data_IF_569049489538
#
_entry.id   IF_569049489538
#
_cell.length_a   1.000
_cell.length_b   1.000
_cell.length_c   1.000
_cell.angle_alpha   90.00
_cell.angle_beta   90.00
_cell.angle_gamma   90.00
#
_symmetry.space_group_name_H-M   'P 1'
#
loop_
_entity.id
_entity.type
_entity.pdbx_description
1 polymer ?
#
# COMPACT_ATOMS: atom_id res chain seq x y z
N UNK A 1 -31.27 1.28 -39.27
CA UNK A 1 -30.14 0.37 -38.42
C UNK A 1 -30.63 0.61 -37.44
N UNK A 2 -31.16 0.08 -36.21
CA UNK A 2 -31.11 0.60 -34.72
C UNK A 2 -29.53 0.34 -34.33
N UNK A 3 -28.84 1.46 -34.01
CA UNK A 3 -27.33 0.95 -33.45
C UNK A 3 -27.46 0.22 -32.35
N UNK A 4 -26.43 -1.13 -32.93
CA UNK A 4 -26.01 -1.90 -31.64
C UNK A 4 -25.89 -0.70 -30.56
N UNK A 5 -26.65 -1.12 -29.20
CA UNK A 5 -26.38 -0.83 -27.73
C UNK A 5 -24.96 -1.73 -27.28
N UNK A 6 -23.77 -1.31 -27.48
CA UNK A 6 -22.71 -1.76 -27.00
C UNK A 6 -23.08 -2.31 -25.55
N UNK A 7 -22.87 -3.46 -25.17
CA UNK A 7 -23.50 -3.82 -24.05
C UNK A 7 -21.98 -3.72 -23.23
N UNK A 8 -22.17 -2.76 -22.19
CA UNK A 8 -21.39 -2.71 -21.39
C UNK A 8 -21.02 -3.95 -20.36
N UNK A 9 -19.96 -4.54 -20.73
CA UNK A 9 -19.48 -5.69 -19.76
C UNK A 9 -18.61 -5.26 -18.57
N UNK A 10 -19.61 -5.42 -17.38
CA UNK A 10 -18.79 -5.50 -15.71
C UNK A 10 -18.58 -6.86 -15.99
N UNK A 11 -17.58 -6.26 -14.60
CA UNK A 11 -16.62 -7.72 -14.08
C UNK A 11 -16.56 -7.50 -12.34
N UNK A 12 -17.74 -8.52 -11.88
CA UNK A 12 -17.95 -8.64 -10.67
C UNK A 12 -17.27 -9.72 -9.82
N UNK A 13 -15.78 -9.82 -10.26
CA UNK A 13 -14.74 -10.96 -9.40
C UNK A 13 -14.07 -9.95 -8.70
N UNK A 14 -13.90 -10.27 -7.55
CA UNK A 14 -13.41 -9.76 -6.35
C UNK A 14 -11.99 -9.17 -7.00
N UNK A 15 -11.36 -7.90 -6.05
CA UNK A 15 -10.49 -7.29 -6.43
C UNK A 15 -9.24 -8.00 -5.53
N UNK A 16 -8.28 -8.17 -5.59
CA UNK A 16 -7.45 -8.86 -4.42
C UNK A 16 -6.31 -7.56 -3.99
N UNK A 17 -5.99 -7.81 -2.98
CA UNK A 17 -5.09 -6.59 -2.40
C UNK A 17 -4.07 -7.50 -1.24
N UNK A 18 -2.85 -7.43 -0.59
CA UNK A 18 -1.89 -8.07 -0.38
C UNK A 18 -0.75 -7.26 0.80
N UNK A 19 -0.53 -7.53 1.84
CA UNK A 19 0.03 -6.60 3.03
C UNK A 19 0.93 -7.88 3.50
N UNK A 20 2.17 -7.34 3.64
CA UNK A 20 3.44 -8.11 4.50
C UNK A 20 2.43 -8.41 5.95
N UNK A 21 1.21 -7.45 6.72
CA UNK A 21 0.79 -7.43 7.88
C UNK A 21 -0.93 -6.67 7.83
N UNK A 22 -0.96 -5.78 8.87
CA UNK A 22 -2.26 -4.85 9.15
C UNK A 22 -2.04 -3.70 8.01
N UNK A 23 -0.69 -3.03 7.83
CA UNK A 23 -0.99 -2.01 7.22
C UNK A 23 -1.34 -1.53 5.65
N UNK A 24 -1.60 -2.62 5.44
CA UNK A 24 -2.43 -2.25 3.83
C UNK A 24 -3.54 -2.47 4.05
N UNK A 25 -4.56 -2.46 5.03
CA UNK A 25 -5.70 -2.06 5.57
C UNK A 25 -5.73 -0.72 5.03
N UNK A 26 -4.98 0.54 4.98
CA UNK A 26 -5.10 1.62 4.90
C UNK A 26 -5.44 1.74 2.98
N UNK A 27 -5.09 0.78 2.49
CA UNK A 27 -4.45 0.76 0.63
C UNK A 27 -6.30 0.09 0.82
N UNK A 28 -6.72 -1.00 1.14
CA UNK A 28 -8.16 -1.12 1.53
C UNK A 28 -9.39 -0.24 1.82
N UNK A 29 -9.08 0.61 2.79
CA UNK A 29 -9.99 1.83 3.12
C UNK A 29 -9.92 2.49 1.82
N UNK A 30 -8.92 3.12 1.18
CA UNK A 30 -8.70 3.81 -0.10
C UNK A 30 -9.33 3.53 -1.16
N UNK A 31 -9.52 2.07 -1.34
CA UNK A 31 -9.89 1.28 -2.30
C UNK A 31 -11.35 1.31 -2.00
N UNK A 32 -11.79 1.11 -1.20
CA UNK A 32 -13.63 1.01 -0.79
C UNK A 32 -13.77 2.37 -0.90
N UNK A 33 -13.74 3.37 -0.27
CA UNK A 33 -14.22 4.88 -0.48
C UNK A 33 -14.08 4.92 -1.91
N UNK A 34 -13.07 4.93 -3.27
CA UNK A 34 -12.78 5.58 -4.57
C UNK A 34 -13.68 4.52 -4.96
N UNK A 35 -13.83 2.81 -4.42
CA UNK A 35 -14.58 2.13 -5.24
C UNK A 35 -15.72 0.94 -4.63
N UNK A 36 -16.55 2.11 -3.92
CA UNK A 36 -17.35 1.17 -3.16
C UNK A 36 -18.34 0.29 -3.94
N UNK A 37 -18.76 -0.09 -4.97
CA UNK A 37 -19.12 -1.44 -5.79
C UNK A 37 -18.37 -2.52 -5.56
N UNK A 38 -16.47 -2.74 -5.51
CA UNK A 38 -16.06 -3.68 -6.08
C UNK A 38 -15.90 -4.46 -4.84
N UNK A 39 -15.84 -5.92 -5.13
CA UNK A 39 -15.53 -6.72 -4.13
C UNK A 39 -14.12 -6.55 -3.89
N UNK A 40 -13.94 -6.85 -2.21
CA UNK A 40 -11.87 -6.93 -2.01
C UNK A 40 -12.08 -8.31 -1.37
N UNK A 41 -11.24 -8.86 -1.79
CA UNK A 41 -10.11 -9.61 -1.15
C UNK A 41 -8.87 -9.27 -0.30
N UNK A 42 -8.79 -8.98 0.53
CA UNK A 42 -7.58 -8.56 1.34
C UNK A 42 -6.95 -9.93 1.99
N UNK A 43 -5.69 -10.31 2.00
CA UNK A 43 -4.39 -10.95 2.51
C UNK A 43 -3.55 -10.21 3.19
N UNK A 44 -3.34 -10.21 4.75
CA UNK A 44 -2.66 -9.66 5.53
C UNK A 44 -1.47 -10.79 6.05
N UNK A 45 -0.47 -11.29 5.57
CA UNK A 45 0.94 -11.94 6.07
C UNK A 45 1.15 -11.80 7.73
N UNK A 46 0.64 -11.40 8.28
CA UNK A 46 1.07 -11.11 9.69
C UNK A 46 1.74 -12.21 10.74
N UNK A 47 1.61 -13.84 9.99
CA UNK A 47 2.47 -14.74 11.00
C UNK A 47 4.61 -14.17 10.24
N UNK A 48 4.57 -13.69 9.02
CA UNK A 48 5.89 -13.37 8.45
C UNK A 48 6.12 -12.48 9.21
N UNK A 49 5.11 -11.01 9.14
CA UNK A 49 5.72 -10.04 9.34
C UNK A 49 6.51 -9.34 10.76
N UNK A 50 8.09 -8.51 9.89
CA UNK A 50 7.98 -7.49 9.16
C UNK A 50 8.88 -7.49 8.00
N UNK A 51 8.28 -7.90 7.05
CA UNK A 51 8.97 -7.71 5.30
C UNK A 51 10.29 -6.50 5.44
N UNK A 52 10.17 -5.70 6.13
CA UNK A 52 11.13 -4.34 5.37
C UNK A 52 12.51 -4.62 6.03
N UNK A 53 12.46 -5.50 6.84
CA UNK A 53 14.20 -6.31 7.18
C UNK A 53 14.49 -7.61 6.20
N UNK A 54 13.75 -7.99 5.74
CA UNK A 54 14.04 -9.44 4.95
C UNK A 54 15.09 -9.37 3.93
N UNK A 55 15.76 -10.27 3.09
CA UNK A 55 16.32 -10.02 1.43
C UNK A 55 15.14 -10.12 1.27
N UNK A 56 15.57 -9.61 0.06
CA UNK A 56 14.89 -9.47 -1.61
C UNK A 56 14.13 -10.61 -1.81
N UNK A 57 14.80 -11.98 -1.66
CA UNK A 57 14.42 -13.56 -2.00
C UNK A 57 13.75 -13.96 -1.61
N UNK A 58 13.83 -13.70 -0.33
CA UNK A 58 12.40 -13.97 0.84
C UNK A 58 11.19 -13.39 0.65
N UNK A 59 11.49 -11.70 0.53
CA UNK A 59 10.37 -10.93 0.21
C UNK A 59 9.75 -11.53 -1.14
N UNK A 60 9.84 -11.70 -2.48
CA UNK A 60 9.70 -12.55 -3.40
C UNK A 60 9.19 -13.95 -2.95
N UNK A 61 9.58 -14.61 -2.55
CA UNK A 61 9.02 -16.17 -2.09
C UNK A 61 7.95 -15.72 -1.41
N UNK A 62 7.53 -14.83 -0.58
CA UNK A 62 6.52 -14.63 0.31
C UNK A 62 5.65 -14.14 -0.77
N UNK A 63 5.77 -12.57 -1.38
CA UNK A 63 4.64 -12.08 -2.21
C UNK A 63 3.93 -12.71 -3.15
N UNK A 64 5.13 -14.12 -4.17
CA UNK A 64 4.34 -15.68 -4.83
C UNK A 64 3.06 -16.13 -4.19
N UNK A 65 3.47 -16.47 -3.08
CA UNK A 65 3.01 -17.56 -1.79
C UNK A 65 1.44 -16.38 -1.60
N UNK A 66 1.50 -15.68 -1.51
CA UNK A 66 0.11 -14.43 -1.22
C UNK A 66 -0.94 -14.28 -2.22
N UNK A 67 0.06 -13.82 -3.23
CA UNK A 67 -0.83 -13.88 -4.51
C UNK A 67 -1.48 -15.09 -5.61
N UNK A 68 -0.58 -16.20 -5.21
CA UNK A 68 -1.11 -17.49 -5.41
C UNK A 68 -2.66 -18.12 -4.60
N UNK A 69 -2.27 -17.66 -3.48
CA UNK A 69 -3.23 -17.46 -2.37
C UNK A 69 -4.53 -16.68 -2.81
N UNK A 70 -4.38 -15.60 -3.29
CA UNK A 70 -5.39 -14.61 -3.80
C UNK A 70 -6.00 -15.31 -5.48
N UNK A 71 -5.21 -15.63 -6.04
CA UNK A 71 -5.62 -16.39 -7.42
C UNK A 71 -6.75 -17.71 -7.00
N UNK A 72 -6.72 -18.34 -6.10
CA UNK A 72 -7.68 -18.97 -5.41
C UNK A 72 -9.27 -18.78 -5.21
N UNK A 73 -9.69 -17.18 -5.12
CA UNK A 73 -10.83 -16.17 -5.27
C UNK A 73 -11.19 -15.83 -6.31
N UNK A 74 -10.40 -16.01 -7.62
CA UNK A 74 -11.19 -15.90 -8.44
C UNK A 74 -10.66 -14.26 -9.56
N UNK A 75 -10.06 -13.60 -8.79
CA UNK A 75 -9.50 -12.03 -8.94
C UNK A 75 -9.61 -11.89 -9.95
N UNK A 76 -10.31 -10.11 -10.56
CA UNK A 76 -9.95 -10.02 -11.48
C UNK A 76 -8.69 -8.74 -12.02
N UNK A 77 -8.14 -8.22 -10.59
CA UNK A 77 -7.09 -7.50 -10.34
C UNK A 77 -6.51 -7.70 -8.71
N UNK A 78 -5.22 -7.47 -9.12
CA UNK A 78 -4.27 -7.40 -8.12
C UNK A 78 -3.34 -6.26 -7.82
N UNK A 79 -3.10 -6.02 -6.30
CA UNK A 79 -2.43 -4.97 -5.86
C UNK A 79 -1.75 -5.46 -4.49
N UNK A 80 -0.38 -5.10 -4.78
CA UNK A 80 0.46 -5.36 -3.82
C UNK A 80 0.33 -3.83 -2.90
N UNK A 81 -0.15 -4.04 -1.49
CA UNK A 81 -0.06 -2.82 -0.85
C UNK A 81 0.79 -2.70 0.30
N UNK A 82 2.12 -3.89 0.56
CA UNK A 82 2.92 -3.59 0.94
C UNK A 82 3.98 -2.91 -0.14
N UNK A 83 4.68 -1.45 0.63
CA UNK A 83 6.05 -0.54 -0.11
C UNK A 83 7.27 -1.68 -0.35
N UNK A 84 7.20 -2.33 0.61
CA UNK A 84 8.50 -3.64 0.73
C UNK A 84 7.93 -4.62 -0.25
N UNK A 85 7.15 -4.94 -0.66
CA UNK A 85 6.80 -5.83 -1.88
C UNK A 85 6.91 -5.63 -2.90
N UNK A 86 6.41 -4.00 -3.10
CA UNK A 86 5.92 -3.63 -4.54
C UNK A 86 7.83 -3.09 -4.85
N UNK A 87 8.81 -3.01 -3.80
CA UNK A 87 10.18 -2.52 -4.38
C UNK A 87 11.00 -3.53 -4.38
N UNK A 88 10.69 -4.56 -4.07
CA UNK A 88 11.78 -5.72 -3.70
C UNK A 88 11.24 -6.91 -5.00
N UNK A 89 9.91 -7.28 -4.60
CA UNK A 89 9.34 -8.72 -4.93
C UNK A 89 8.63 -8.27 -6.75
N UNK A 90 8.06 -7.31 -6.44
CA UNK A 90 6.94 -6.96 -7.83
C UNK A 90 7.69 -6.61 -9.16
N UNK A 91 8.92 -6.37 -9.34
CA UNK A 91 9.68 -6.22 -10.79
C UNK A 91 9.93 -7.43 -11.50
N UNK A 92 9.77 -8.56 -10.57
CA UNK A 92 10.45 -9.90 -11.09
C UNK A 92 8.82 -10.14 -11.33
N UNK A 93 7.82 -10.26 -10.51
CA UNK A 93 6.57 -10.89 -10.45
C UNK A 93 5.84 -10.49 -11.64
N UNK A 94 6.32 -8.90 -12.12
CA UNK A 94 5.56 -8.65 -13.44
C UNK A 94 6.23 -8.75 -14.39
N UNK A 95 7.34 -9.63 -14.26
CA UNK A 95 7.88 -10.52 -15.86
C UNK A 95 7.41 -11.41 -16.50
N UNK A 96 6.43 -11.99 -15.45
CA UNK A 96 5.29 -13.29 -15.54
C UNK A 96 4.29 -12.89 -16.51
N UNK A 97 3.57 -13.76 -16.70
CA UNK A 97 2.23 -13.48 -17.17
C UNK A 97 0.81 -14.00 -16.55
N UNK A 98 0.32 -12.95 -16.11
CA UNK A 98 -0.74 -13.16 -15.17
C UNK A 98 -2.48 -13.30 -16.20
N UNK A 99 -2.69 -13.49 -15.34
CA UNK A 99 -4.64 -13.84 -16.09
C UNK A 99 -5.27 -12.25 -16.15
N UNK A 100 -4.26 -11.55 -15.00
CA UNK A 100 -5.06 -10.33 -14.22
C UNK A 100 -4.11 -9.11 -14.65
N UNK A 101 -4.70 -7.88 -14.37
CA UNK A 101 -3.50 -6.89 -14.01
C UNK A 101 -3.22 -6.72 -12.29
N UNK A 102 -2.16 -6.87 -12.72
CA UNK A 102 -1.62 -6.60 -11.27
C UNK A 102 -0.52 -5.35 -11.46
N UNK A 103 -0.32 -4.83 -10.07
CA UNK A 103 0.24 -3.35 -9.41
C UNK A 103 0.42 -3.16 -8.18
N UNK A 104 1.56 -2.32 -7.88
CA UNK A 104 1.60 -1.86 -6.47
C UNK A 104 1.53 -0.51 -6.55
N UNK A 105 1.88 0.09 -5.36
CA UNK A 105 1.93 1.49 -4.60
C UNK A 105 2.86 2.39 -5.29
N UNK A 106 4.28 2.10 -5.82
CA UNK A 106 5.38 2.77 -5.85
C UNK A 106 5.67 3.70 -6.76
N UNK A 107 4.42 3.32 -8.32
CA UNK A 107 4.51 4.09 -9.53
C UNK A 107 3.12 4.77 -8.92
N UNK A 108 2.12 4.49 -8.30
CA UNK A 108 1.09 5.24 -7.63
C UNK A 108 1.41 6.48 -7.11
N UNK A 109 2.54 6.02 -5.83
CA UNK A 109 3.14 7.20 -5.53
C UNK A 109 3.97 8.33 -5.88
N UNK A 110 4.84 7.86 -6.98
CA UNK A 110 5.65 8.61 -7.82
C UNK A 110 4.48 9.01 -8.64
N UNK A 111 3.78 9.22 -9.02
CA UNK A 111 2.27 9.49 -9.93
C UNK A 111 1.63 11.17 -9.51
N UNK A 112 1.32 10.32 -7.90
CA UNK A 112 0.78 11.33 -6.99
C UNK A 112 1.75 12.80 -6.80
N UNK A 113 3.10 12.42 -6.50
CA UNK A 113 4.59 13.47 -6.35
C UNK A 113 4.36 14.23 -7.49
N UNK A 114 4.76 13.67 -8.96
CA UNK A 114 4.20 14.34 -9.97
C UNK A 114 3.49 15.23 -10.67
N UNK A 115 2.56 15.10 -9.96
CA UNK A 115 0.76 15.94 -9.84
C UNK A 115 0.98 17.12 -8.80
N UNK A 116 1.81 17.11 -7.93
CA UNK A 116 1.89 18.13 -6.88
C UNK A 116 2.86 19.42 -8.18
N UNK A 117 3.46 18.99 -8.99
CA UNK A 117 4.22 19.91 -9.38
C UNK A 117 5.52 20.39 -8.66
N UNK A 118 6.19 19.65 -7.58
CA UNK A 118 7.28 20.33 -6.32
C UNK A 118 8.00 19.55 -6.68
N UNK A 119 9.11 19.95 -6.31
CA UNK A 119 10.48 19.73 -6.76
C UNK A 119 11.45 18.66 -5.61
N UNK A 120 11.25 19.27 -4.41
CA UNK A 120 12.42 18.79 -3.03
C UNK A 120 11.49 17.56 -2.63
N UNK A 121 11.67 16.62 -2.93
CA UNK A 121 10.74 15.21 -2.19
C UNK A 121 11.81 14.76 -0.87
N UNK A 122 11.13 14.56 -0.07
CA UNK A 122 11.28 13.36 0.72
C UNK A 122 10.77 12.32 0.90
N UNK A 123 11.26 10.59 0.86
CA UNK A 123 10.81 9.71 0.55
C UNK A 123 10.67 8.66 2.14
N UNK A 124 9.88 8.97 3.03
CA UNK A 124 9.92 8.11 4.14
C UNK A 124 9.79 6.54 4.06
N UNK A 125 10.67 5.52 4.22
CA UNK A 125 9.96 3.76 3.94
C UNK A 125 11.01 3.05 5.08
N UNK A 126 10.51 2.11 4.82
CA UNK A 126 11.11 0.75 5.66
C UNK A 126 12.84 0.62 5.21
N UNK A 127 13.73 -0.05 5.72
CA UNK A 127 15.10 -0.40 5.13
C UNK A 127 14.82 -1.01 4.03
N UNK A 128 13.99 -2.03 3.83
CA UNK A 128 14.12 -2.69 2.51
C UNK A 128 13.42 -1.62 0.95
N UNK A 129 12.41 -0.77 1.51
CA UNK A 129 12.47 -0.24 0.20
C UNK A 129 12.74 1.20 0.06
N UNK A 130 13.67 1.72 0.64
CA UNK A 130 14.38 2.98 0.88
C UNK A 130 15.65 1.82 -0.05
N UNK A 131 16.32 1.09 0.49
CA UNK A 131 17.68 0.49 -0.41
C UNK A 131 17.88 -0.15 -1.03
N UNK A 132 16.02 -0.12 -1.45
CA UNK A 132 16.03 -0.86 -3.45
C UNK A 132 16.04 0.51 -4.27
N UNK A 133 16.00 1.70 -3.66
CA UNK A 133 16.21 3.04 -4.49
C UNK A 133 14.59 3.21 -5.24
N UNK A 134 13.75 2.09 -5.52
CA UNK A 134 12.51 1.76 -6.10
C UNK A 134 12.02 3.14 -6.52
N UNK A 135 11.78 4.07 -5.35
CA UNK A 135 11.07 5.56 -5.73
C UNK A 135 12.02 6.53 -5.68
N UNK A 136 13.21 6.62 -5.46
CA UNK A 136 13.90 7.81 -5.73
C UNK A 136 14.59 7.03 -7.70
N UNK A 137 14.61 5.83 -8.17
CA UNK A 137 15.08 6.20 -9.28
C UNK A 137 14.08 6.01 -10.51
N UNK A 138 12.52 5.84 -9.60
CA UNK A 138 11.11 5.98 -10.26
C UNK A 138 10.89 7.28 -10.78
N UNK A 139 11.11 8.55 -9.60
CA UNK A 139 10.82 9.77 -9.72
C UNK A 139 11.63 10.12 -10.19
N UNK A 140 13.41 9.94 -10.65
CA UNK A 140 14.41 10.58 -11.16
C UNK A 140 13.85 10.23 -12.68
N UNK A 141 13.25 9.01 -12.78
CA UNK A 141 13.37 8.21 -14.43
C UNK A 141 12.57 9.55 -14.86
N UNK A 142 11.23 9.93 -14.16
CA UNK A 142 10.05 10.74 -14.43
C UNK A 142 10.48 11.88 -14.64
N UNK A 143 11.01 12.83 -13.72
CA UNK A 143 11.51 13.84 -13.71
C UNK A 143 12.42 14.12 -12.88
N UNK A 144 13.57 14.08 -13.62
CA UNK A 144 15.48 14.53 -13.53
C UNK A 144 15.57 15.47 -12.62
N UNK A 145 14.89 16.70 -12.87
CA UNK A 145 15.21 17.84 -11.89
C UNK A 145 14.57 17.91 -10.67
N UNK A 146 14.22 16.99 -9.56
CA UNK A 146 13.40 16.36 -8.63
C UNK A 146 14.89 16.60 -8.21
N UNK A 147 14.51 16.84 -6.66
CA UNK A 147 16.04 16.54 -5.30
C UNK A 147 14.78 15.88 -4.61
N UNK A 148 15.30 14.52 -4.67
CA UNK A 148 15.04 13.55 -3.80
C UNK A 148 16.12 12.80 -2.63
N UNK A 149 15.36 12.40 -1.96
CA UNK A 149 16.15 12.29 -0.45
C UNK A 149 15.20 11.11 0.47
N UNK A 150 15.77 9.76 0.27
CA UNK A 150 15.14 8.82 0.51
C UNK A 150 15.84 8.27 2.27
N UNK A 151 14.86 8.52 3.02
CA UNK A 151 15.03 8.15 4.45
C UNK A 151 14.76 6.52 5.26
N UNK A 152 15.00 5.90 5.82
CA UNK A 152 14.70 4.66 5.97
C UNK A 152 14.33 4.97 7.70
N UNK A 153 13.21 4.76 8.01
CA UNK A 153 12.64 4.72 9.50
C UNK A 153 12.14 3.88 9.98
N UNK A 154 12.89 2.83 9.79
CA UNK A 154 12.95 1.27 10.94
C UNK A 154 11.93 1.29 11.94
N UNK A 155 12.23 2.44 12.89
CA UNK A 155 11.39 2.05 14.44
C UNK A 155 9.82 2.53 13.91
N UNK A 156 9.44 3.02 13.13
CA UNK A 156 8.06 3.98 12.67
C UNK A 156 6.79 2.65 12.76
N UNK A 157 6.98 1.97 12.31
CA UNK A 157 6.48 0.20 11.99
C UNK A 157 5.94 -0.33 13.23
N UNK A 158 7.03 -0.82 14.41
CA UNK A 158 7.27 -0.85 15.82
C UNK A 158 6.23 -0.09 16.75
N UNK A 159 6.97 0.87 16.66
CA UNK A 159 5.78 1.73 17.69
C UNK A 159 4.11 2.11 17.33
N UNK A 160 3.76 2.39 15.69
CA UNK A 160 2.78 2.45 15.53
C UNK A 160 2.18 0.80 15.64
N UNK A 161 3.14 -0.24 15.48
CA UNK A 161 1.86 -1.47 16.24
C UNK A 161 1.68 -1.49 17.86
N UNK A 162 2.67 -0.71 18.36
CA UNK A 162 2.44 -0.82 20.03
C UNK A 162 1.11 0.48 19.85
N UNK A 163 0.95 0.47 19.14
CA UNK A 163 -0.52 1.63 19.49
C UNK A 163 0.23 3.45 19.85
N UNK A 164 1.47 3.74 20.04
CA UNK A 164 2.33 5.33 20.64
C UNK A 164 1.74 6.00 19.00
N UNK A 165 1.17 6.46 18.32
CA UNK A 165 1.11 7.82 17.05
C UNK A 165 1.12 8.86 17.39
N UNK A 166 1.53 9.34 18.91
CA UNK A 166 1.62 10.87 19.30
C UNK A 166 2.69 10.73 20.69
N UNK A 167 3.05 12.35 20.80
CA UNK A 167 3.50 12.29 22.43
C UNK A 167 5.40 12.43 22.10
N UNK A 168 5.91 12.34 23.15
CA UNK A 168 7.39 12.66 23.43
C UNK A 168 8.24 11.61 22.91
N UNK A 169 7.96 9.90 22.89
CA UNK A 169 8.45 9.03 22.42
C UNK A 169 8.47 9.97 20.99
N UNK A 170 7.17 9.49 20.02
CA UNK A 170 7.01 9.62 18.60
C UNK A 170 7.95 11.19 18.19
N UNK A 171 8.14 11.86 19.24
CA UNK A 171 8.79 12.90 18.79
C UNK A 171 10.49 12.86 18.51
N UNK A 172 10.73 12.05 19.38
CA UNK A 172 12.24 11.56 19.79
C UNK A 172 12.55 10.62 18.62
N UNK A 173 11.65 9.82 18.17
CA UNK A 173 12.04 9.17 16.94
C UNK A 173 11.96 10.02 15.90
N UNK A 174 10.59 10.83 15.26
CA UNK A 174 11.33 11.73 14.31
C UNK A 174 12.52 12.52 14.59
N UNK A 175 13.04 13.01 15.85
CA UNK A 175 14.10 13.76 15.92
C UNK A 175 15.31 12.82 15.06
N UNK A 176 15.33 11.98 15.87
CA UNK A 176 16.31 11.08 14.87
C UNK A 176 16.35 10.83 13.80
N UNK A 177 15.24 10.34 12.64
CA UNK A 177 15.30 10.19 11.40
C UNK A 177 15.43 11.08 10.53
N UNK A 178 14.29 12.44 10.97
CA UNK A 178 13.75 13.31 10.37
C UNK A 178 14.67 15.09 10.61
N UNK A 179 15.26 15.08 11.80
CA UNK A 179 15.79 16.44 11.95
C UNK A 179 16.75 16.83 10.93
N UNK A 180 17.07 16.01 10.17
CA UNK A 180 18.03 16.94 8.78
C UNK A 180 17.18 17.47 7.88
N UNK A 181 15.65 17.17 8.04
CA UNK A 181 14.28 17.88 6.68
C UNK A 181 14.22 19.33 7.51
N UNK A 182 14.23 19.10 8.76
CA UNK A 182 14.13 20.41 9.31
C UNK A 182 14.87 21.48 9.27
N UNK A 183 16.27 21.77 8.14
CA UNK A 183 17.28 22.34 8.00
C UNK A 183 17.41 22.22 6.66
N UNK A 184 16.85 21.99 5.76
CA UNK A 184 16.60 21.86 3.70
C UNK A 184 15.26 21.30 3.94
N UNK A 185 13.94 21.85 4.02
CA UNK A 185 12.81 21.20 4.25
C UNK A 185 12.87 20.76 2.45
N UNK A 186 11.62 19.54 2.74
CA UNK A 186 10.94 19.16 1.19
C UNK A 186 9.57 19.96 1.33
N UNK A 187 9.46 20.01 0.20
CA UNK A 187 8.03 20.71 -0.27
C UNK A 187 7.26 19.72 -0.13
N UNK A 188 7.31 18.11 -0.54
CA UNK A 188 6.86 16.88 0.03
C UNK A 188 7.46 15.37 0.47
N UNK A 189 6.39 15.44 1.54
CA UNK A 189 6.94 14.20 2.33
C UNK A 189 5.94 13.02 1.73
N UNK A 190 6.61 12.22 0.77
CA UNK A 190 6.12 10.49 0.63
C UNK A 190 6.14 9.76 1.63
N UNK A 191 4.73 9.08 1.81
CA UNK A 191 4.92 7.87 3.13
C UNK A 191 5.04 6.53 2.15
N UNK A 192 6.05 6.09 2.11
CA UNK A 192 6.25 4.81 1.53
C UNK A 192 6.22 3.83 2.41
N UNK A 193 5.50 3.63 3.17
CA UNK A 193 4.67 2.63 3.96
C UNK A 193 3.72 2.68 4.77
N UNK A 194 2.80 1.53 4.41
CA UNK A 194 1.15 1.02 5.04
C UNK A 194 0.74 1.80 6.04
N UNK A 195 2.18 1.46 7.19
CA UNK A 195 1.81 1.68 8.12
C UNK A 195 1.84 3.29 8.71
N UNK A 196 2.96 4.55 8.04
CA UNK A 196 3.17 5.07 8.20
C UNK A 196 2.09 6.94 8.28
N UNK A 197 0.45 6.09 7.47
CA UNK A 197 -0.07 7.28 6.91
C UNK A 197 -0.86 7.13 8.74
N UNK A 198 -0.47 6.53 9.93
CA UNK A 198 -1.01 6.51 11.37
C UNK A 198 -0.86 7.88 11.98
N UNK A 199 1.04 8.09 11.46
CA UNK A 199 2.09 9.55 11.87
C UNK A 199 1.26 10.78 11.37
N UNK A 200 0.46 10.21 10.12
CA UNK A 200 0.29 11.83 9.43
C UNK A 200 -0.05 12.99 10.42
N UNK A 201 -1.02 12.77 11.70
CA UNK A 201 -1.23 14.20 12.66
C UNK A 201 0.45 14.96 12.67
N UNK A 202 0.82 13.56 13.27
CA UNK A 202 2.02 13.80 14.46
C UNK A 202 3.24 14.83 13.30
N UNK A 203 3.47 13.90 11.99
CA UNK A 203 4.44 14.34 11.40
C UNK A 203 3.77 15.81 10.51
N UNK A 204 2.90 16.17 10.43
CA UNK A 204 2.05 17.62 10.42
C UNK A 204 2.12 18.91 11.45
N UNK A 205 2.33 18.37 12.34
CA UNK A 205 2.79 19.08 13.39
C UNK A 205 4.47 19.30 13.33
N UNK A 206 5.38 17.95 13.28
CA UNK A 206 6.47 18.38 13.32
C UNK A 206 7.41 19.06 12.24
N UNK A 207 6.87 18.49 10.76
CA UNK A 207 7.40 19.21 9.82
C UNK A 207 6.75 20.78 9.52
N UNK A 208 7.95 21.46 9.00
CA UNK A 208 7.46 22.84 8.32
C UNK A 208 6.49 23.08 7.59
N UNK A 209 5.53 24.12 7.78
CA UNK A 209 4.22 24.61 7.60
C UNK A 209 4.20 24.39 6.27
N UNK A 210 3.44 24.27 5.19
CA UNK A 210 3.14 24.19 3.75
C UNK A 210 3.91 22.68 3.38
N UNK A 211 4.24 21.61 4.26
CA UNK A 211 4.93 20.62 3.50
C UNK A 211 4.11 19.46 2.84
N UNK A 212 3.78 19.12 1.86
CA UNK A 212 2.56 18.59 1.35
C UNK A 212 2.73 16.83 1.73
N UNK A 213 2.59 16.00 2.39
CA UNK A 213 2.19 14.79 2.96
C UNK A 213 1.22 13.99 2.17
N UNK A 214 2.20 13.39 1.39
CA UNK A 214 1.07 11.92 0.69
C UNK A 214 1.45 10.72 1.09
N UNK A 215 0.26 9.41 1.01
CA UNK A 215 0.68 8.78 0.66
C UNK A 215 0.80 7.38 -0.28
N UNK A 216 1.07 6.36 -0.41
CA UNK A 216 1.11 5.18 -1.03
C UNK A 216 -0.79 4.69 -1.07
N UNK A 217 -1.18 4.70 -0.37
CA UNK A 217 -3.03 4.38 -0.30
C UNK A 217 -4.00 5.00 -0.92
N UNK A 218 -3.80 6.37 -1.18
CA UNK A 218 -4.86 7.07 -1.84
C UNK A 218 -4.30 6.86 -3.35
N UNK A 219 -3.02 7.11 -3.33
CA UNK A 219 -2.87 7.14 -4.70
C UNK A 219 -2.61 5.43 -5.41
N UNK A 220 -2.55 4.40 -4.62
CA UNK A 220 -2.95 3.06 -5.27
C UNK A 220 -4.29 2.82 -5.74
N UNK A 221 -5.31 3.45 -4.95
CA UNK A 221 -6.97 3.51 -5.16
C UNK A 221 -7.53 3.96 -6.28
N UNK A 222 -6.77 5.56 -6.79
CA UNK A 222 -6.90 6.35 -7.84
C UNK A 222 -5.80 5.42 -8.69
N UNK A 223 -4.97 4.83 -8.91
CA UNK A 223 -4.74 4.05 -9.79
C UNK A 223 -5.53 3.07 -10.47
N UNK A 224 -5.55 2.48 -9.45
CA UNK A 224 -6.24 1.18 -9.11
C UNK A 224 -8.18 1.66 -10.11
N UNK A 225 -8.86 2.74 -9.76
CA UNK A 225 -9.75 3.12 -10.76
C UNK A 225 -9.78 2.97 -12.01
N UNK A 226 -8.46 3.95 -12.09
CA UNK A 226 -8.03 4.46 -13.69
C UNK A 226 -7.75 2.55 -14.55
N UNK A 227 -7.11 1.91 -13.90
CA UNK A 227 -6.80 0.69 -14.10
C UNK A 227 -8.04 -0.24 -14.28
N UNK A 228 -9.17 -0.61 -14.11
CA UNK A 228 -10.47 -1.01 -14.26
C UNK A 228 -11.17 0.19 -15.07
N UNK A 229 -11.04 0.90 -14.86
CA UNK A 229 -11.35 1.24 -16.47
C UNK A 229 -11.33 1.52 -17.75
N UNK A 230 -9.84 1.30 -17.76
CA UNK A 230 -9.26 1.19 -18.94
C UNK A 230 -9.52 -0.07 -19.75
N UNK A 231 -9.23 -1.00 -18.39
CA UNK A 231 -9.28 -2.31 -19.29
C UNK A 231 -10.73 -2.69 -19.22
N UNK A 232 -11.69 -2.58 -18.71
CA UNK A 232 -13.35 -2.86 -18.75
C UNK A 232 -13.77 -3.98 -17.80
N UNK A 233 -12.96 -3.53 -16.63
CA UNK A 233 -13.33 -4.27 -15.26
C UNK A 233 -13.77 -3.95 -14.23
N UNK A 234 -14.40 -2.50 -14.47
CA UNK A 234 -15.95 -2.02 -13.23
C UNK A 234 -16.21 -2.85 -12.99
N UNK A 235 -16.66 -3.59 -11.73
CA UNK A 235 -18.18 -3.64 -11.59
C UNK A 235 -19.44 -3.05 -11.85
N UNK A 236 -20.68 -3.31 -11.98
CA UNK A 236 -22.26 -3.40 -12.16
C UNK A 236 -22.02 -1.65 -11.21
N UNK A 237 -22.60 -0.93 -12.26
CA UNK A 237 -23.09 -0.09 -11.45
C UNK A 237 -23.94 -0.05 -10.12
N UNK A 238 -24.11 0.82 -9.10
CA UNK A 238 -25.05 0.37 -7.97
C UNK A 238 -25.01 -0.71 -6.83
N UNK A 239 -23.81 -1.80 -7.48
CA UNK A 239 -23.31 -2.72 -6.43
C UNK A 239 -23.20 -1.77 -4.84
N UNK A 240 -22.87 -2.31 -3.87
CA UNK A 240 -22.48 -2.30 -2.40
C UNK A 240 -21.32 -3.27 -2.93
N UNK A 241 -20.11 -2.90 -2.52
CA UNK A 241 -18.91 -4.30 -2.63
C UNK A 241 -18.56 -4.89 -1.12
N UNK A 242 -18.49 -5.96 -1.23
CA UNK A 242 -18.09 -6.73 0.26
C UNK A 242 -16.38 -6.41 0.28
N UNK A 243 -15.76 -6.96 1.96
CA UNK A 243 -14.47 -6.97 2.00
C UNK A 243 -14.64 -8.63 2.36
N UNK A 244 -13.56 -9.12 2.37
CA UNK A 244 -13.29 -9.73 3.39
C UNK A 244 -11.41 -10.16 3.66
N UNK A 245 -11.06 -10.28 4.83
CA UNK A 245 -10.09 -10.34 5.70
C UNK A 245 -9.19 -11.35 5.99
N UNK A 246 -8.19 -12.08 5.09
CA UNK A 246 -7.53 -12.74 5.69
C UNK A 246 -5.93 -12.65 6.05
N UNK A 247 -5.95 -13.31 7.46
CA UNK A 247 -5.01 -13.08 8.01
C UNK A 247 -3.98 -14.50 8.59
N UNK A 248 -3.15 -14.54 8.41
CA UNK A 248 -2.28 -15.96 8.66
C UNK A 248 -1.54 -15.65 9.69
N UNK A 249 -1.60 -14.76 10.99
CA UNK A 249 -1.65 -14.82 12.34
C UNK A 249 -2.17 -13.67 13.03
N UNK A 250 -3.64 -14.38 14.06
CA UNK A 250 -4.61 -13.42 14.79
C UNK A 250 -3.76 -13.12 15.92
N UNK A 251 -3.27 -12.42 16.58
CA UNK A 251 -2.41 -11.78 17.77
C UNK A 251 -3.56 -11.22 18.61
N UNK A 252 -3.28 -11.36 19.26
CA UNK A 252 -4.25 -10.28 20.58
C UNK A 252 -4.26 -9.30 20.31
N UNK A 253 -3.56 -8.38 19.69
CA UNK A 253 -3.18 -6.98 18.99
C UNK A 253 -4.40 -6.56 17.89
N UNK A 254 -4.25 -7.65 17.53
CA UNK A 254 -4.69 -7.58 15.94
C UNK A 254 -5.95 -6.68 15.94
N UNK A 255 -7.17 -6.57 16.46
CA UNK A 255 -8.15 -6.21 16.56
C UNK A 255 -8.16 -5.19 16.80
N UNK A 256 -7.40 -4.30 17.69
CA UNK A 256 -7.11 -3.11 18.35
C UNK A 256 -6.33 -2.66 17.22
N UNK A 257 -5.68 -2.69 16.37
CA UNK A 257 -4.60 -2.39 15.52
C UNK A 257 -5.52 -2.43 14.25
N UNK A 258 -6.00 -3.20 13.98
CA UNK A 258 -7.32 -3.37 13.11
C UNK A 258 -8.34 -2.09 12.66
N UNK A 259 -8.64 -2.03 13.65
CA UNK A 259 -9.40 -0.88 14.13
C UNK A 259 -8.84 0.38 14.05
N UNK A 260 -8.08 0.41 14.07
CA UNK A 260 -6.84 1.98 13.42
C UNK A 260 -6.90 2.23 11.65
N UNK A 261 -6.99 1.24 11.49
CA UNK A 261 -6.80 1.25 9.87
C UNK A 261 -7.85 1.43 9.29
N UNK A 262 -9.55 0.31 9.63
CA UNK A 262 -10.76 0.33 9.39
C UNK A 262 -11.30 1.24 9.87
N UNK A 263 -12.60 1.55 9.37
CA UNK A 263 -13.66 1.91 10.57
C UNK A 263 -14.47 0.66 10.81
N UNK A 264 -14.99 1.16 11.79
CA UNK A 264 -16.11 -0.33 12.42
C UNK A 264 -17.35 -0.51 11.72
N UNK A 265 -17.21 -1.93 10.99
CA UNK A 265 -18.13 -2.83 10.42
C UNK A 265 -17.80 -3.09 9.18
N UNK A 266 -16.30 -2.96 8.80
CA UNK A 266 -15.92 -3.42 7.50
C UNK A 266 -15.77 -4.51 6.75
N UNK A 267 -16.04 -5.66 7.32
CA UNK A 267 -16.23 -6.60 6.95
C UNK A 267 -15.95 -8.10 8.22
N UNK A 268 -15.52 -9.29 7.03
CA UNK A 268 -15.41 -10.00 8.52
C UNK A 268 -13.77 -10.71 8.34
N UNK A 269 -12.92 -11.03 9.44
CA UNK A 269 -11.71 -11.19 9.47
C UNK A 269 -11.67 -12.64 9.65
N UNK A 270 -10.99 -13.33 8.58
CA UNK A 270 -10.94 -14.97 8.53
C UNK A 270 -9.36 -15.18 8.72
N UNK A 271 -8.96 -15.80 9.68
CA UNK A 271 -7.96 -16.69 10.40
C UNK A 271 -7.67 -17.34 9.38
N UNK A 272 -6.90 -18.03 8.80
CA UNK A 272 -5.74 -18.90 8.09
C UNK A 272 -4.67 -19.14 8.45
N UNK A 273 -4.29 -20.37 8.43
CA UNK A 273 -2.99 -20.98 8.80
C UNK A 273 -2.00 -20.48 7.61
N UNK A 274 -0.71 -20.57 8.10
CA UNK A 274 0.08 -20.12 7.20
C UNK A 274 0.35 -21.31 6.03
N UNK A 275 0.29 -22.84 6.59
CA UNK A 275 0.26 -23.64 5.02
C UNK A 275 -0.77 -23.51 4.14
N UNK A 276 -1.88 -22.95 4.42
CA UNK A 276 -2.63 -22.73 3.39
C UNK A 276 -2.22 -21.60 2.21
N UNK A 277 -0.97 -20.78 2.54
CA UNK A 277 -0.39 -20.32 1.82
C UNK A 277 0.99 -20.73 1.14
N UNK A 278 1.46 -21.12 1.90
CA UNK A 278 2.44 -22.11 1.29
C UNK A 278 2.83 -23.12 0.80
N UNK A 279 1.37 -23.60 0.71
CA UNK A 279 1.32 -24.96 -0.35
C UNK A 279 0.20 -24.48 -1.51
N UNK A 280 0.06 -23.26 -1.61
CA UNK A 280 -0.58 -22.83 -2.59
C UNK A 280 -0.15 -22.67 -4.01
#
# INVERSE_FOLDING_TARGET
MPAKRRTKNYDNRPIGLFDSGLGGLTVVRAVREALPGEDVIYLGDTARVPYGNRSPETVELFARQDLAFLEKFGIKAAVAACNTVSALALPNILREKHSFPLGGVILAGVEAVLATGRRKVAVLGTRGTIASGAYEHALLAADPRLIVRSIACPLFVPVIEEGVTNGAIVREIFDLYLAQLLRDPPEVVLLGCTHYPLFRPALSQYLPKGTLILDSAAAAADYLSRLLKEKGLCAEPGRNGRAQYYVTDRTPGFERLARRFLDAGDGEVIDIHLADIVNS
#
